data_IF_955067945571
#
_entry.id   IF_955067945571
#
_cell.length_a   1.000
_cell.length_b   1.000
_cell.length_c   1.000
_cell.angle_alpha   90.00
_cell.angle_beta   90.00
_cell.angle_gamma   90.00
#
_symmetry.space_group_name_H-M   'P 1'
#
loop_
_entity.id
_entity.type
_entity.pdbx_description
1 polymer ?
#
# COMPACT_ATOMS: atom_id res chain seq x y z
N UNK A 1 56.50 -15.53 12.39
CA UNK A 1 54.51 -15.12 11.51
C UNK A 1 54.43 -16.89 10.99
N UNK A 2 53.29 -17.28 11.43
CA UNK A 2 52.66 -19.39 11.41
C UNK A 2 51.93 -18.69 10.28
N UNK A 3 52.32 -19.44 9.00
CA UNK A 3 51.80 -19.21 7.55
C UNK A 3 50.83 -20.25 7.89
N UNK A 4 49.29 -19.73 7.79
CA UNK A 4 47.90 -20.77 8.18
C UNK A 4 48.62 -21.66 7.17
N UNK A 5 47.61 -23.06 7.39
CA UNK A 5 47.81 -24.42 6.50
C UNK A 5 47.18 -24.11 5.24
N UNK A 6 47.64 -24.61 4.10
CA UNK A 6 47.11 -24.67 3.01
C UNK A 6 45.66 -24.67 2.76
N UNK A 7 45.16 -25.65 3.22
CA UNK A 7 43.85 -26.54 3.31
C UNK A 7 42.44 -25.61 4.17
N UNK A 8 43.11 -24.62 5.16
CA UNK A 8 41.99 -23.72 5.73
C UNK A 8 42.42 -22.50 4.47
N UNK A 9 42.95 -22.15 3.82
CA UNK A 9 42.97 -21.29 3.09
C UNK A 9 41.68 -21.54 1.89
N UNK A 10 41.81 -22.80 1.56
CA UNK A 10 40.69 -23.05 0.26
C UNK A 10 39.70 -23.25 0.45
N UNK A 11 39.50 -23.34 2.38
CA UNK A 11 38.01 -24.01 2.75
C UNK A 11 37.39 -22.31 2.66
N UNK A 12 37.68 -21.50 3.41
CA UNK A 12 37.63 -20.06 3.33
C UNK A 12 37.55 -19.36 1.80
N UNK A 13 38.33 -19.94 0.76
CA UNK A 13 38.10 -19.38 -0.57
C UNK A 13 36.45 -19.77 -1.35
N UNK A 14 36.33 -20.98 -0.51
CA UNK A 14 35.54 -21.65 -0.99
C UNK A 14 34.24 -20.88 -0.63
N UNK A 15 34.22 -20.60 0.58
CA UNK A 15 33.00 -20.21 1.77
C UNK A 15 32.81 -18.54 1.16
N UNK A 16 33.96 -17.59 1.09
CA UNK A 16 33.57 -16.59 0.09
C UNK A 16 32.81 -16.53 -1.37
N UNK A 17 33.57 -17.49 -1.75
CA UNK A 17 33.16 -17.82 -3.45
C UNK A 17 31.34 -18.22 -3.10
N UNK A 18 30.70 -18.58 -2.50
CA UNK A 18 29.27 -19.38 -2.18
C UNK A 18 28.82 -17.95 -1.72
N UNK A 19 29.57 -17.07 -1.00
CA UNK A 19 28.62 -16.55 -0.06
C UNK A 19 28.57 -15.37 -1.26
N UNK A 20 29.41 -14.72 -2.04
CA UNK A 20 29.31 -14.06 -3.41
C UNK A 20 28.36 -14.53 -4.46
N UNK A 21 28.33 -15.71 -4.69
CA UNK A 21 27.64 -16.73 -5.85
C UNK A 21 25.74 -16.03 -5.14
N UNK A 22 25.86 -16.52 -3.48
CA UNK A 22 24.44 -16.05 -3.01
C UNK A 22 23.70 -14.72 -3.22
N UNK A 23 24.95 -13.89 -2.77
CA UNK A 23 24.69 -12.39 -3.10
C UNK A 23 24.23 -12.02 -4.05
N UNK A 24 25.08 -12.15 -4.70
CA UNK A 24 24.86 -12.34 -6.70
C UNK A 24 23.40 -12.32 -6.85
N UNK A 25 22.68 -13.93 -6.45
CA UNK A 25 21.62 -14.27 -7.22
C UNK A 25 20.47 -13.58 -6.56
N UNK A 26 20.99 -13.62 -5.40
CA UNK A 26 19.85 -12.17 -4.06
C UNK A 26 19.85 -10.97 -4.81
N UNK A 27 20.68 -10.49 -5.41
CA UNK A 27 20.62 -9.05 -6.31
C UNK A 27 19.96 -9.25 -7.28
N UNK A 28 20.34 -10.08 -8.31
CA UNK A 28 19.43 -10.55 -9.67
C UNK A 28 18.40 -10.57 -9.35
N UNK A 29 17.99 -11.65 -8.70
CA UNK A 29 16.40 -11.58 -8.13
C UNK A 29 15.76 -10.43 -7.53
N UNK A 30 16.64 -9.27 -7.13
CA UNK A 30 15.22 -8.23 -6.56
C UNK A 30 15.28 -7.29 -7.35
N UNK A 31 16.54 -7.25 -8.48
CA UNK A 31 16.59 -6.49 -9.53
C UNK A 31 15.50 -6.74 -10.92
N UNK A 32 15.43 -7.69 -10.64
CA UNK A 32 14.11 -8.42 -11.20
C UNK A 32 12.83 -8.34 -11.07
N UNK A 33 12.45 -8.29 -9.59
CA UNK A 33 11.11 -8.31 -8.78
C UNK A 33 10.74 -7.03 -8.86
N UNK A 34 11.71 -6.45 -8.56
CA UNK A 34 10.79 -4.32 -8.12
C UNK A 34 10.51 -4.02 -9.73
N UNK A 35 11.10 -4.12 -10.97
CA UNK A 35 10.42 -3.47 -12.19
C UNK A 35 9.33 -4.27 -12.53
N UNK A 36 9.17 -5.29 -12.02
CA UNK A 36 7.91 -6.11 -12.26
C UNK A 36 6.52 -6.10 -11.61
N UNK A 37 6.59 -5.53 -10.67
CA UNK A 37 6.01 -4.97 -9.22
C UNK A 37 5.10 -3.78 -10.16
N UNK A 38 5.59 -3.26 -10.69
CA UNK A 38 5.84 -2.09 -11.39
C UNK A 38 4.60 -1.79 -12.27
N UNK A 39 5.14 -2.80 -13.07
CA UNK A 39 4.33 -2.92 -14.26
C UNK A 39 2.84 -3.87 -14.18
N UNK A 40 2.81 -4.71 -13.18
CA UNK A 40 1.94 -5.38 -13.03
C UNK A 40 0.72 -4.08 -12.52
N UNK A 41 0.80 -3.53 -11.75
CA UNK A 41 -0.11 -2.04 -11.37
C UNK A 41 -0.54 -0.94 -12.35
N UNK A 42 0.73 -1.15 -13.62
CA UNK A 42 0.39 -0.27 -14.46
C UNK A 42 -0.32 -1.18 -15.56
N UNK A 43 -0.30 -2.39 -15.81
CA UNK A 43 -1.37 -2.82 -16.23
C UNK A 43 -2.32 -3.32 -16.04
N UNK A 44 -2.71 -3.76 -14.90
CA UNK A 44 -4.11 -3.50 -13.84
C UNK A 44 -4.85 -2.04 -14.07
N UNK A 45 -4.12 -1.08 -13.89
CA UNK A 45 -4.81 0.15 -14.40
C UNK A 45 -5.10 0.56 -15.49
N UNK A 46 -4.48 0.02 -16.54
CA UNK A 46 -4.78 0.07 -18.04
C UNK A 46 -6.11 -0.47 -18.47
N UNK A 47 -6.18 -1.67 -17.90
CA UNK A 47 -7.18 -2.64 -17.73
C UNK A 47 -8.43 -2.09 -17.32
N UNK A 48 -8.15 -1.60 -16.54
CA UNK A 48 -9.33 -1.01 -14.93
C UNK A 48 -10.31 0.14 -15.52
N UNK A 49 -9.45 1.26 -16.79
CA UNK A 49 -9.75 2.30 -17.01
C UNK A 49 -9.42 3.25 -16.08
N UNK A 50 -10.18 4.79 -16.29
CA UNK A 50 -9.55 5.81 -15.45
C UNK A 50 -10.48 6.27 -14.85
N UNK A 51 -10.67 6.06 -13.21
CA UNK A 51 -11.83 6.78 -12.26
C UNK A 51 -12.16 8.29 -12.72
N UNK A 52 -11.11 9.00 -13.63
CA UNK A 52 -11.35 10.60 -13.64
C UNK A 52 -12.26 10.53 -14.86
N UNK A 53 -12.34 9.71 -15.90
CA UNK A 53 -12.98 9.99 -17.06
C UNK A 53 -13.80 8.59 -17.90
N UNK A 54 -13.49 7.66 -17.50
CA UNK A 54 -14.64 6.59 -18.12
C UNK A 54 -15.48 5.28 -17.02
N UNK A 55 -15.00 5.43 -15.72
CA UNK A 55 -15.25 4.31 -14.88
C UNK A 55 -14.52 3.61 -14.80
N UNK A 56 -14.58 2.69 -13.67
CA UNK A 56 -13.76 1.65 -13.65
C UNK A 56 -14.42 0.18 -14.21
N UNK A 57 -13.88 -0.20 -14.94
CA UNK A 57 -14.44 -1.90 -15.38
C UNK A 57 -14.36 -2.84 -14.09
N UNK A 58 -15.12 -2.94 -13.72
CA UNK A 58 -15.36 -3.60 -12.29
C UNK A 58 -15.43 -5.78 -12.67
N UNK A 59 -16.08 -5.60 -13.58
CA UNK A 59 -16.44 -6.80 -13.87
C UNK A 59 -14.81 -7.82 -14.26
N UNK A 60 -14.05 -7.09 -15.38
CA UNK A 60 -13.00 -7.19 -16.09
C UNK A 60 -12.01 -7.11 -14.45
N UNK A 61 -12.02 -6.21 -13.51
CA UNK A 61 -11.08 -6.51 -12.40
C UNK A 61 -11.52 -8.10 -11.36
N UNK A 62 -12.93 -8.01 -11.27
CA UNK A 62 -13.11 -9.15 -10.27
C UNK A 62 -13.23 -10.55 -11.01
N UNK A 63 -13.01 -10.37 -12.51
CA UNK A 63 -12.55 -11.91 -13.24
C UNK A 63 -10.96 -12.18 -12.88
N UNK A 64 -10.34 -11.03 -12.77
CA UNK A 64 -9.17 -11.19 -12.00
C UNK A 64 -8.67 -11.79 -11.34
N UNK A 65 -9.42 -10.90 -9.79
CA UNK A 65 -9.46 -11.16 -8.85
C UNK A 65 -10.15 -10.81 -7.63
N UNK A 66 -11.85 -11.49 -7.23
CA UNK A 66 -12.60 -11.38 -7.02
C UNK A 66 -12.73 -10.54 -5.38
N UNK A 67 -11.50 -10.76 -5.05
CA UNK A 67 -11.14 -9.75 -3.60
C UNK A 67 -11.60 -8.48 -3.64
N UNK A 68 -11.38 -7.81 -5.24
CA UNK A 68 -11.78 -6.10 -5.69
C UNK A 68 -12.88 -5.38 -4.66
N UNK A 69 -12.61 -4.47 -3.96
CA UNK A 69 -14.04 -3.67 -3.20
C UNK A 69 -13.69 -2.16 -3.57
N UNK A 70 -12.42 -2.13 -3.79
CA UNK A 70 -12.71 -0.12 -4.35
C UNK A 70 -11.20 0.15 -5.08
N UNK A 71 -11.25 1.29 -5.93
CA UNK A 71 -10.11 1.73 -6.74
C UNK A 71 -9.80 3.02 -5.88
N UNK A 72 -8.31 3.43 -5.23
CA UNK A 72 -8.15 4.76 -4.80
C UNK A 72 -7.03 5.62 -5.88
N UNK A 73 -7.18 6.76 -6.24
CA UNK A 73 -6.11 7.34 -6.88
C UNK A 73 -5.95 8.74 -6.32
N UNK A 74 -4.94 9.37 -6.41
CA UNK A 74 -4.83 10.52 -5.75
C UNK A 74 -4.10 11.58 -6.78
N UNK A 75 -4.67 12.46 -7.12
CA UNK A 75 -4.35 14.04 -8.28
C UNK A 75 -3.16 14.11 -7.93
N UNK A 76 -2.49 14.19 -9.36
CA UNK A 76 -0.61 14.67 -9.00
C UNK A 76 -0.26 13.62 -8.60
N UNK A 77 -0.08 12.56 -8.23
CA UNK A 77 0.43 11.57 -7.65
C UNK A 77 0.58 10.08 -8.37
N UNK A 78 1.40 9.18 -8.42
CA UNK A 78 1.12 8.06 -9.04
C UNK A 78 0.73 6.92 -8.16
N UNK A 79 -0.42 7.53 -6.98
CA UNK A 79 -1.37 6.28 -6.26
C UNK A 79 -2.13 6.46 -6.99
N UNK A 80 -2.80 5.10 -7.95
CA UNK A 80 -3.48 5.05 -9.04
C UNK A 80 -3.75 3.41 -8.94
N UNK A 81 -4.79 2.59 -7.80
CA UNK A 81 -4.47 1.13 -7.32
C UNK A 81 -5.91 0.71 -6.62
N UNK A 82 -5.97 -0.47 -7.32
CA UNK A 82 -7.36 -1.48 -6.73
C UNK A 82 -6.85 -1.45 -5.24
N UNK A 83 -7.84 -1.70 -4.66
CA UNK A 83 -7.95 -1.98 -3.09
C UNK A 83 -8.89 -3.24 -2.86
N UNK A 84 -8.20 -3.89 -1.82
CA UNK A 84 -8.87 -5.07 -2.07
C UNK A 84 -9.61 -5.41 -0.71
N UNK A 85 -10.73 -6.43 -0.75
CA UNK A 85 -10.59 -6.66 0.73
C UNK A 85 -10.11 -8.41 0.65
N UNK A 86 -9.21 -8.44 2.15
CA UNK A 86 -8.96 -10.27 2.32
C UNK A 86 -9.80 -11.41 2.68
N UNK A 87 -10.15 -12.06 2.55
CA UNK A 87 -11.22 -13.74 2.43
C UNK A 87 -10.80 -13.94 3.92
N UNK A 88 -11.99 -14.69 4.19
CA UNK A 88 -12.43 -14.98 5.43
C UNK A 88 -11.13 -16.41 5.23
N UNK A 89 -10.45 -16.23 6.36
CA UNK A 89 -8.93 -17.60 6.32
C UNK A 89 -7.50 -17.06 5.89
N UNK A 90 -7.76 -16.08 5.33
CA UNK A 90 -6.48 -15.20 4.70
C UNK A 90 -5.80 -14.76 6.25
N UNK A 91 -4.36 -14.91 6.30
CA UNK A 91 -3.62 -14.80 7.73
C UNK A 91 -3.59 -13.03 7.31
N UNK A 92 -3.75 -12.46 9.01
CA UNK A 92 -3.83 -11.04 8.90
C UNK A 92 -2.82 -10.26 8.32
N UNK A 93 -3.37 -9.03 7.37
CA UNK A 93 -2.05 -8.67 6.61
C UNK A 93 -1.68 -9.47 5.32
N UNK A 94 -2.38 -10.18 5.06
CA UNK A 94 -2.43 -11.30 3.75
C UNK A 94 -1.78 -10.29 2.35
N UNK A 95 -2.26 -9.15 2.14
CA UNK A 95 -2.00 -8.44 1.03
C UNK A 95 -0.86 -7.26 1.44
N UNK A 96 -0.21 -7.04 2.28
CA UNK A 96 0.88 -6.82 2.83
C UNK A 96 1.99 -7.62 2.07
N UNK A 97 2.16 -8.81 1.32
CA UNK A 97 3.23 -9.30 0.77
C UNK A 97 2.74 -10.36 -0.29
N UNK A 98 1.40 -9.81 -0.82
CA UNK A 98 0.65 -10.37 -1.74
C UNK A 98 0.38 -9.42 -2.77
N UNK A 99 0.79 -9.09 -4.26
CA UNK A 99 -0.03 -8.63 -5.29
C UNK A 99 -1.29 -8.67 -5.62
N UNK A 100 -2.24 -8.02 -6.43
CA UNK A 100 -3.43 -8.22 -6.64
C UNK A 100 -3.58 -9.61 -7.50
N UNK A 101 -3.19 -10.08 -8.06
CA UNK A 101 -2.92 -11.38 -8.29
C UNK A 101 -2.63 -12.67 -7.57
N UNK A 102 -2.44 -12.14 -5.97
CA UNK A 102 -2.07 -13.25 -4.95
C UNK A 102 -0.74 -13.72 -5.08
N UNK A 103 0.13 -13.42 -6.39
CA UNK A 103 1.18 -13.79 -5.68
C UNK A 103 1.99 -12.50 -4.62
N UNK A 104 3.32 -13.80 -4.31
CA UNK A 104 3.65 -13.03 -3.40
C UNK A 104 4.66 -11.89 -4.37
N UNK A 105 5.03 -10.44 -3.23
CA UNK A 105 5.39 -9.46 -3.60
C UNK A 105 5.63 -8.60 -2.71
N UNK A 106 6.80 -7.75 -2.79
CA UNK A 106 7.19 -6.96 -2.03
C UNK A 106 6.15 -5.69 -1.67
N UNK A 107 6.04 -5.41 -2.74
CA UNK A 107 4.78 -4.17 -2.66
C UNK A 107 3.71 -4.10 -1.81
N UNK A 108 3.50 -5.49 -2.31
CA UNK A 108 1.76 -5.71 -1.59
C UNK A 108 0.71 -5.20 -2.71
N UNK A 109 -0.71 -4.84 -2.11
CA UNK A 109 -1.61 -4.39 -2.58
C UNK A 109 -2.44 -3.62 -1.65
N UNK A 110 -2.92 -2.28 -1.66
CA UNK A 110 -3.67 -1.66 -0.69
C UNK A 110 -4.91 -2.42 -0.81
N UNK A 111 -5.31 -2.84 0.36
CA UNK A 111 -6.48 -3.54 1.44
C UNK A 111 -7.10 -2.69 2.14
N UNK A 112 -8.27 -3.28 2.63
CA UNK A 112 -9.20 -2.46 3.63
C UNK A 112 -8.70 -3.82 4.86
N UNK A 113 -9.25 -2.61 6.28
CA UNK A 113 -9.24 -3.62 7.23
C UNK A 113 -11.15 -4.16 7.51
N UNK A 114 -10.21 -5.86 7.17
CA UNK A 114 -11.69 -6.60 7.36
C UNK A 114 -12.81 -6.53 8.52
N UNK A 115 -12.84 -5.03 9.54
CA UNK A 115 -13.72 -4.86 10.21
C UNK A 115 -14.47 -3.62 9.37
N UNK A 116 -13.98 -3.18 8.32
CA UNK A 116 -14.34 -2.07 7.47
C UNK A 116 -15.29 -2.45 6.19
N UNK A 117 -15.91 -1.56 5.82
CA UNK A 117 -16.33 -2.06 4.41
C UNK A 117 -16.03 -0.58 3.37
N UNK A 118 -16.32 -0.97 1.92
CA UNK A 118 -15.33 -0.17 1.04
C UNK A 118 -16.63 1.10 1.06
N UNK A 119 -17.94 0.90 1.16
CA UNK A 119 -18.96 1.74 1.11
C UNK A 119 -19.15 2.25 2.77
N UNK A 120 -18.91 1.45 3.82
CA UNK A 120 -19.24 2.23 5.25
C UNK A 120 -18.53 3.70 5.49
N UNK A 121 -18.97 4.18 6.30
CA UNK A 121 -18.74 5.63 6.99
C UNK A 121 -17.35 5.29 7.21
N UNK A 122 -16.17 4.38 7.50
CA UNK A 122 -15.36 4.48 7.92
C UNK A 122 -14.58 3.34 7.11
N UNK A 123 -13.81 3.58 5.90
CA UNK A 123 -12.81 2.73 4.57
C UNK A 123 -11.43 2.79 5.60
N UNK A 124 -11.00 2.10 6.21
CA UNK A 124 -9.46 1.68 6.83
C UNK A 124 -8.31 1.18 5.83
N UNK A 125 -7.55 1.61 4.96
CA UNK A 125 -7.18 1.15 3.90
C UNK A 125 -5.33 1.23 4.65
N UNK A 126 -5.28 -0.62 4.25
CA UNK A 126 -3.59 -0.40 4.58
C UNK A 126 -2.51 -0.47 3.01
N UNK A 127 -1.22 -0.14 3.27
CA UNK A 127 -0.29 -0.48 1.97
C UNK A 127 1.04 -0.02 2.26
N UNK A 128 1.85 -0.47 1.99
CA UNK A 128 3.15 -0.49 1.95
C UNK A 128 3.31 1.31 1.97
N UNK A 129 4.51 1.84 2.42
CA UNK A 129 5.50 2.58 2.02
C UNK A 129 7.00 2.08 2.01
N UNK A 130 7.29 1.89 0.45
CA UNK A 130 8.36 1.27 0.47
C UNK A 130 9.33 2.32 -0.08
N UNK A 131 10.90 2.02 0.72
CA UNK A 131 12.09 2.87 0.76
C UNK A 131 12.99 3.23 -0.63
N UNK A 132 12.90 2.06 -1.07
CA UNK A 132 13.43 2.22 -3.07
C UNK A 132 12.78 2.04 -3.95
N UNK A 133 11.50 2.75 -3.75
CA UNK A 133 10.29 2.81 -4.71
C UNK A 133 9.62 3.84 -4.30
N UNK A 134 8.73 4.62 -5.66
CA UNK A 134 7.70 5.61 -5.46
C UNK A 134 5.99 4.98 -5.71
N UNK A 135 6.14 3.38 -5.13
CA UNK A 135 5.05 2.23 -5.26
C UNK A 135 4.35 2.81 -4.39
N UNK A 136 2.86 2.21 -4.28
CA UNK A 136 2.11 1.97 -3.21
C UNK A 136 2.00 3.69 -2.56
N UNK A 137 1.89 3.60 -1.30
CA UNK A 137 1.74 4.85 -0.58
C UNK A 137 2.60 5.44 0.08
N UNK A 138 3.74 5.25 -0.92
CA UNK A 138 4.78 6.09 -0.64
C UNK A 138 5.05 7.35 -0.63
N UNK A 139 4.26 8.16 -1.83
CA UNK A 139 3.87 9.53 -1.87
C UNK A 139 3.68 10.16 -0.82
N UNK A 140 3.23 9.25 0.26
CA UNK A 140 2.73 9.99 0.94
C UNK A 140 3.41 10.08 2.09
N UNK A 141 5.04 9.37 2.24
CA UNK A 141 5.76 10.11 2.81
C UNK A 141 6.26 11.08 3.31
N UNK A 142 5.77 11.48 4.84
CA UNK A 142 6.19 13.06 5.33
C UNK A 142 5.01 13.54 4.86
N UNK A 143 3.86 13.44 4.77
CA UNK A 143 2.40 14.07 4.99
C UNK A 143 1.73 14.78 5.90
N UNK A 144 2.84 13.98 7.09
CA UNK A 144 2.52 14.92 8.47
C UNK A 144 3.16 15.95 8.28
N UNK A 145 4.16 16.59 7.77
CA UNK A 145 4.26 18.24 7.23
C UNK A 145 3.40 18.55 6.30
N UNK A 146 3.67 19.76 7.28
CA UNK A 146 2.07 20.92 6.43
C UNK A 146 2.67 21.21 5.20
N UNK A 147 4.10 21.61 5.01
CA UNK A 147 4.54 21.69 3.62
C UNK A 147 4.64 20.18 2.69
N UNK A 148 4.50 19.06 3.03
CA UNK A 148 3.99 18.06 2.51
C UNK A 148 2.61 17.46 2.23
N UNK A 149 2.14 18.00 2.96
CA UNK A 149 0.66 17.50 2.97
C UNK A 149 -0.09 18.51 2.21
N UNK A 150 0.42 20.14 1.94
CA UNK A 150 0.02 20.92 0.92
C UNK A 150 0.56 20.30 -0.48
N UNK A 151 0.86 19.58 -0.95
CA UNK A 151 1.12 19.06 -1.95
C UNK A 151 0.01 17.95 -2.53
N UNK A 152 -0.55 17.64 -1.52
CA UNK A 152 -1.05 16.74 -1.68
C UNK A 152 -3.09 17.00 -2.22
N UNK A 153 -3.05 16.16 -3.45
CA UNK A 153 -3.95 16.32 -4.49
C UNK A 153 -5.64 15.81 -3.72
N UNK A 154 -6.44 15.78 -4.92
CA UNK A 154 -7.84 15.18 -3.86
C UNK A 154 -7.70 13.53 -4.44
N UNK A 155 -8.26 12.86 -3.81
CA UNK A 155 -9.08 11.88 -3.40
C UNK A 155 -9.64 10.91 -4.15
N UNK A 156 -9.81 9.94 -5.21
CA UNK A 156 -11.41 9.45 -5.74
C UNK A 156 -10.88 8.54 -4.86
N UNK A 157 -12.00 7.87 -4.70
CA UNK A 157 -12.61 6.87 -3.98
C UNK A 157 -13.77 6.04 -5.09
N UNK A 158 -13.18 5.08 -5.51
CA UNK A 158 -14.26 4.27 -6.30
C UNK A 158 -14.70 3.49 -5.59
N UNK A 159 -15.97 2.63 -5.97
CA UNK A 159 -16.89 1.38 -5.44
C UNK A 159 -17.77 0.82 -6.96
N UNK A 160 -17.54 -0.43 -6.61
CA UNK A 160 -18.77 -1.14 -7.75
C UNK A 160 -20.51 -0.41 -7.32
N UNK A 161 -20.67 -0.30 -6.34
CA UNK A 161 -22.32 0.22 -5.66
C UNK A 161 -22.24 1.57 -5.72
N UNK A 162 -21.12 2.13 -5.10
CA UNK A 162 -21.12 3.89 -4.64
C UNK A 162 -21.15 4.70 -5.76
N UNK A 163 -20.05 3.92 -6.85
CA UNK A 163 -19.65 4.96 -8.07
C UNK A 163 -18.54 5.99 -7.56
N UNK A 164 -17.66 6.86 -8.09
CA UNK A 164 -16.50 7.56 -7.61
C UNK A 164 -17.09 8.93 -6.33
N UNK A 165 -16.27 9.18 -5.70
CA UNK A 165 -16.59 9.73 -4.76
C UNK A 165 -15.40 10.68 -4.95
N UNK A 166 -15.27 12.14 -4.50
CA UNK A 166 -13.83 12.53 -4.60
C UNK A 166 -13.73 13.55 -2.92
N UNK A 167 -12.99 12.91 -2.62
CA UNK A 167 -12.54 13.67 -1.27
C UNK A 167 -11.24 14.50 -1.20
N UNK A 168 -11.36 15.55 -0.14
CA UNK A 168 -10.43 16.19 0.29
C UNK A 168 -9.69 15.76 1.32
N UNK A 169 -8.04 15.91 1.18
CA UNK A 169 -7.56 15.73 2.62
C UNK A 169 -7.38 16.67 3.26
N UNK A 170 -8.23 15.99 4.75
CA UNK A 170 -8.51 16.63 5.92
C UNK A 170 -7.33 17.35 6.69
N UNK A 171 -6.34 15.98 7.46
CA UNK A 171 -5.25 15.78 8.12
C UNK A 171 -4.57 14.69 7.81
N UNK A 172 -3.20 14.81 8.16
CA UNK A 172 -2.36 13.77 8.36
C UNK A 172 -1.46 13.58 9.88
N UNK A 173 -1.11 11.83 10.07
CA UNK A 173 -0.68 11.96 11.43
C UNK A 173 0.76 10.74 11.25
N UNK A 174 1.46 11.39 12.30
CA UNK A 174 2.78 10.06 12.62
C UNK A 174 2.81 9.77 13.80
N UNK A 175 2.40 8.24 13.71
CA UNK A 175 1.84 8.09 14.70
C UNK A 175 3.00 6.41 15.37
N UNK A 176 2.80 5.68 16.33
CA UNK A 176 3.34 4.48 16.76
C UNK A 176 2.63 3.71 16.15
N UNK A 177 2.68 2.40 15.71
CA UNK A 177 2.33 1.44 15.35
C UNK A 177 1.40 0.41 15.46
N UNK A 178 1.38 1.12 17.17
CA UNK A 178 0.32 0.39 18.53
C UNK A 178 -0.96 1.64 18.62
N UNK A 179 -0.77 2.69 17.73
CA UNK A 179 -2.09 3.49 17.97
C UNK A 179 -3.17 2.71 17.23
N UNK A 180 -4.58 3.03 18.40
CA UNK A 180 -5.79 2.26 17.44
C UNK A 180 -6.58 3.27 16.97
N UNK A 181 -6.21 4.88 17.69
CA UNK A 181 -7.26 5.57 17.31
C UNK A 181 -8.01 5.67 16.20
N UNK A 182 -7.52 5.71 14.80
CA UNK A 182 -7.85 4.98 13.64
C UNK A 182 -8.55 4.10 13.68
N UNK A 183 -8.71 3.51 14.35
CA UNK A 183 -9.32 1.60 14.10
C UNK A 183 -10.84 1.52 14.48
N UNK A 184 -12.17 2.94 14.29
CA UNK A 184 -12.83 3.06 14.66
C UNK A 184 -13.81 2.22 13.70
N UNK A 185 -14.91 1.36 13.81
CA UNK A 185 -15.56 0.89 12.85
C UNK A 185 -17.16 0.53 13.32
N UNK A 186 -17.18 1.47 14.50
CA UNK A 186 -18.52 1.50 15.19
C UNK A 186 -19.43 2.62 15.12
N UNK A 187 -18.75 3.31 14.34
CA UNK A 187 -19.51 4.95 14.10
C UNK A 187 -21.15 4.46 13.58
N UNK A 188 -21.62 5.05 14.44
CA UNK A 188 -23.07 4.79 14.15
C UNK A 188 -23.63 5.93 13.76
N UNK A 189 -23.88 7.27 13.72
CA UNK A 189 -24.03 8.31 13.15
C UNK A 189 -22.71 10.06 13.00
N UNK A 190 -23.53 10.67 12.61
CA UNK A 190 -22.54 11.90 11.91
C UNK A 190 -21.94 12.76 13.29
N UNK A 191 -22.75 12.69 14.28
CA UNK A 191 -22.15 13.73 15.47
C UNK A 191 -20.81 12.81 15.87
N UNK A 192 -20.64 11.60 15.94
CA UNK A 192 -19.72 11.13 16.47
C UNK A 192 -18.87 10.29 15.65
N UNK A 193 -18.95 10.66 14.38
CA UNK A 193 -17.94 10.57 13.51
C UNK A 193 -17.36 11.87 13.41
N UNK A 194 -18.19 12.51 13.74
CA UNK A 194 -17.29 14.39 13.58
C UNK A 194 -16.06 14.36 15.04
N UNK A 195 -16.87 14.26 16.00
CA UNK A 195 -15.74 13.76 17.27
C UNK A 195 -14.63 13.14 17.33
N UNK A 196 -15.27 11.90 16.56
CA UNK A 196 -13.75 11.34 16.54
C UNK A 196 -12.92 11.92 16.04
N UNK A 197 -13.49 12.29 14.67
CA UNK A 197 -12.64 12.83 13.15
C UNK A 197 -11.79 14.31 14.28
N UNK A 198 -12.67 14.92 15.04
CA UNK A 198 -12.12 16.20 15.72
C UNK A 198 -10.69 15.60 16.85
N UNK A 199 -10.82 14.91 17.25
CA UNK A 199 -9.71 13.99 18.07
C UNK A 199 -8.87 13.76 17.87
N UNK A 200 -9.10 13.39 16.12
CA UNK A 200 -7.75 12.75 15.44
C UNK A 200 -6.90 14.08 15.08
N UNK A 201 -7.90 14.81 14.23
CA UNK A 201 -7.11 16.50 13.87
C UNK A 201 -6.45 16.87 15.01
N UNK A 202 -6.99 16.99 16.43
CA UNK A 202 -5.98 17.36 17.25
C UNK A 202 -5.06 17.12 17.76
N UNK A 203 -4.66 15.44 17.41
CA UNK A 203 -3.17 15.21 17.13
C UNK A 203 -2.38 15.31 15.81
N UNK A 204 -3.04 15.70 14.62
CA UNK A 204 -2.44 16.10 13.43
C UNK A 204 -1.59 16.76 13.72
N UNK A 205 -0.56 16.25 12.77
CA UNK A 205 0.97 16.82 12.31
C UNK A 205 0.50 18.41 11.16
N UNK A 206 0.09 17.86 10.10
CA UNK A 206 -0.34 18.46 9.22
C UNK A 206 -1.92 18.42 9.16
N UNK A 207 -2.60 19.41 8.77
CA UNK A 207 -4.38 19.78 8.30
C UNK A 207 -4.35 20.85 7.26
N UNK A 208 -5.81 20.22 6.74
CA UNK A 208 -6.54 21.37 6.10
C UNK A 208 -6.72 23.00 6.54
N UNK A 209 -6.51 24.01 5.64
CA UNK A 209 -6.78 25.62 6.87
C UNK A 209 -8.48 25.46 6.99
#
# INVERSE_FOLDING_TARGET
MKRRPRRKRKALDIILAVICASSLAAAALIGWTIPHEGAVYSEISAEAGSAEGGGIDWEALRARNPDISAWVSVEGTPIDYPVVSPREGDPQGFYLNHDFDRNWSFAGCPYLDPRGTADGRHALVYGHHLNFDSEMFTYLRDAWRQEKFDTLGDMYWSTPAGGTVRLHPAFSLSVDKSFAGIQRFDLTDAAETRAWLADLSAQAGARAE
#
